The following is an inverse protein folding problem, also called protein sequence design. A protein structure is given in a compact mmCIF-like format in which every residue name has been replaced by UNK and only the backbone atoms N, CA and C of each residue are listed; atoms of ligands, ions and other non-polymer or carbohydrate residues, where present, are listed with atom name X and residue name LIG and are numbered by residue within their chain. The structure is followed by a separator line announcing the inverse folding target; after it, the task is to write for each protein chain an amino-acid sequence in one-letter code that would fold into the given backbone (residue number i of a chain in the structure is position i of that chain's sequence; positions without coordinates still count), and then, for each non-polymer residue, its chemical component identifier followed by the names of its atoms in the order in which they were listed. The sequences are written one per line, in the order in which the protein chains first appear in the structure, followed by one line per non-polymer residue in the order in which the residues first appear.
data_IF_752473597726
#
_entry.id   IF_752473597726
#
_cell.length_a   1.000
_cell.length_b   1.000
_cell.length_c   1.000
_cell.angle_alpha   90.00
_cell.angle_beta   90.00
_cell.angle_gamma   90.00
#
_symmetry.space_group_name_H-M   'P 1'
#
loop_
_entity.id
_entity.type
_entity.pdbx_description
1 polymer ?
#
# COMPACT_ATOMS: atom_id res chain seq x y z
N UNK A 1 -43.71 -33.11 -3.25
CA UNK A 1 -42.88 -32.10 -3.74
C UNK A 1 -41.18 -33.03 -3.61
N UNK A 2 -40.58 -32.71 -4.41
CA UNK A 2 -39.48 -33.48 -4.83
C UNK A 2 -38.55 -32.69 -4.32
N UNK A 3 -37.57 -33.97 -3.49
CA UNK A 3 -36.11 -33.13 -3.03
C UNK A 3 -35.28 -33.20 -3.85
N UNK A 4 -34.95 -32.97 -4.96
CA UNK A 4 -33.87 -32.43 -5.75
C UNK A 4 -34.20 -30.62 -5.69
N UNK A 5 -35.39 -30.12 -5.74
CA UNK A 5 -35.95 -28.82 -6.12
C UNK A 5 -35.10 -28.64 -4.62
N UNK A 6 -35.05 -28.95 -3.62
CA UNK A 6 -34.99 -28.18 -1.95
C UNK A 6 -33.17 -28.05 -2.43
N UNK A 7 -32.70 -29.75 -2.91
CA UNK A 7 -31.30 -29.48 -2.94
C UNK A 7 -30.40 -28.52 -3.61
N UNK A 8 -30.96 -28.34 -4.78
CA UNK A 8 -30.61 -27.36 -5.85
C UNK A 8 -30.52 -26.16 -5.64
N UNK A 9 -31.51 -25.46 -4.64
CA UNK A 9 -31.59 -24.09 -3.94
C UNK A 9 -30.41 -23.78 -2.90
N UNK A 10 -30.66 -25.01 -2.39
CA UNK A 10 -29.54 -25.07 -1.17
C UNK A 10 -28.13 -24.82 -1.76
N UNK A 11 -27.62 -25.52 -2.29
CA UNK A 11 -26.69 -24.98 -3.05
C UNK A 11 -26.20 -24.37 -3.91
N UNK A 12 -27.13 -23.02 -4.16
CA UNK A 12 -27.21 -21.70 -4.88
C UNK A 12 -26.91 -21.10 -3.81
N UNK A 13 -27.76 -21.13 -2.40
CA UNK A 13 -27.60 -20.01 -1.33
C UNK A 13 -26.07 -20.32 -0.62
N UNK A 14 -25.70 -21.46 -0.62
CA UNK A 14 -24.14 -21.88 -0.46
C UNK A 14 -23.14 -20.98 -1.33
N UNK A 15 -23.02 -21.32 -2.66
CA UNK A 15 -22.44 -20.35 -3.54
C UNK A 15 -22.32 -19.06 -3.05
N UNK A 16 -23.64 -18.23 -3.28
CA UNK A 16 -23.76 -16.80 -3.19
C UNK A 16 -22.89 -16.60 -1.47
N UNK A 17 -23.13 -17.39 -0.49
CA UNK A 17 -22.42 -17.18 0.99
C UNK A 17 -20.79 -17.19 0.76
N UNK A 18 -20.42 -18.11 -0.32
CA UNK A 18 -19.08 -18.14 -0.21
C UNK A 18 -18.51 -17.21 -1.31
N UNK A 19 -18.84 -16.37 -2.22
CA UNK A 19 -18.92 -15.26 -2.85
C UNK A 19 -18.58 -14.10 -2.21
N UNK A 20 -19.51 -13.54 -1.32
CA UNK A 20 -20.16 -12.74 -0.11
C UNK A 20 -18.62 -12.89 0.81
N UNK A 21 -18.07 -13.99 1.28
CA UNK A 21 -17.05 -13.96 2.43
C UNK A 21 -15.74 -13.74 1.82
N UNK A 22 -15.67 -14.36 0.50
CA UNK A 22 -14.12 -13.83 -0.49
C UNK A 22 -14.40 -12.51 -1.00
N UNK A 23 -15.08 -12.16 -1.13
CA UNK A 23 -15.30 -10.45 -1.88
C UNK A 23 -15.13 -9.89 -0.71
N UNK A 24 -15.53 -10.23 0.80
CA UNK A 24 -15.02 -9.55 1.93
C UNK A 24 -13.72 -9.81 2.34
N UNK A 25 -13.50 -10.79 2.06
CA UNK A 25 -11.82 -10.96 2.49
C UNK A 25 -10.81 -10.32 1.68
N UNK A 26 -11.17 -10.41 0.53
CA UNK A 26 -10.26 -9.49 -0.35
C UNK A 26 -10.28 -7.90 -0.15
N UNK A 27 -11.54 -7.50 0.58
CA UNK A 27 -11.51 -5.90 0.70
C UNK A 27 -10.99 -5.57 1.83
N UNK A 28 -11.01 -6.44 2.80
CA UNK A 28 -9.86 -6.64 4.21
C UNK A 28 -8.44 -6.52 3.78
N UNK A 29 -8.40 -7.38 2.90
CA UNK A 29 -6.80 -6.95 2.39
C UNK A 29 -6.45 -5.82 1.38
N UNK A 30 -7.51 -5.36 0.94
CA UNK A 30 -6.60 -4.41 0.06
C UNK A 30 -7.23 -2.94 1.41
N UNK A 31 -8.06 -3.12 2.11
CA UNK A 31 -8.48 -2.32 3.07
C UNK A 31 -6.55 -1.92 3.63
N UNK A 32 -5.79 -3.12 4.70
CA UNK A 32 -5.02 -2.97 5.14
C UNK A 32 -3.54 -2.53 4.19
N UNK A 33 -3.74 -3.15 3.15
CA UNK A 33 -2.61 -2.83 2.00
C UNK A 33 -2.40 -1.09 2.14
N UNK A 34 -4.06 -0.40 1.71
CA UNK A 34 -3.91 1.17 1.59
C UNK A 34 -3.47 1.43 2.85
N UNK A 35 -3.65 1.01 4.25
CA UNK A 35 -3.20 1.46 5.12
C UNK A 35 -1.58 1.40 5.47
N UNK A 36 -0.94 0.07 5.20
CA UNK A 36 0.33 0.08 5.47
C UNK A 36 0.86 1.17 4.30
N UNK A 37 0.24 1.53 2.75
CA UNK A 37 1.07 2.25 2.16
C UNK A 37 0.94 3.87 2.48
N UNK A 38 -0.21 3.84 3.12
CA UNK A 38 -0.50 5.33 3.61
C UNK A 38 0.64 6.10 5.02
N UNK A 39 0.71 4.90 5.48
CA UNK A 39 2.28 5.10 7.18
C UNK A 39 3.28 4.87 6.21
N UNK A 40 3.74 4.24 5.10
CA UNK A 40 4.51 4.31 4.45
C UNK A 40 5.15 5.26 3.71
N UNK A 41 4.10 6.33 3.09
CA UNK A 41 4.52 7.35 2.45
C UNK A 41 4.70 8.35 3.43
N UNK A 42 3.57 8.32 4.62
CA UNK A 42 4.20 9.59 5.71
C UNK A 42 5.79 9.22 6.10
N UNK A 43 5.97 8.30 6.54
CA UNK A 43 7.03 8.11 6.98
C UNK A 43 8.54 8.31 5.62
N UNK A 44 8.42 8.35 4.82
CA UNK A 44 9.17 8.68 3.67
C UNK A 44 9.22 10.28 3.55
N UNK A 45 7.78 11.00 3.96
CA UNK A 45 7.72 12.53 3.71
C UNK A 45 8.40 12.82 5.31
N UNK A 46 8.67 12.26 6.23
CA UNK A 46 9.03 12.45 7.59
C UNK A 46 10.45 12.87 7.42
N UNK A 47 11.40 11.21 6.37
CA UNK A 47 12.68 11.33 6.11
C UNK A 47 13.30 12.75 5.51
N UNK A 48 12.35 13.19 4.07
CA UNK A 48 12.47 14.00 3.14
C UNK A 48 12.61 15.29 3.92
N UNK A 49 11.51 15.77 4.86
CA UNK A 49 11.39 16.67 5.79
C UNK A 49 12.87 16.65 6.94
N UNK A 50 13.44 15.65 7.21
CA UNK A 50 14.41 15.70 7.97
C UNK A 50 15.51 16.29 7.21
N UNK A 51 16.06 15.81 5.71
CA UNK A 51 17.19 16.38 5.09
C UNK A 51 16.92 17.82 5.05
N UNK A 52 15.33 18.51 4.51
CA UNK A 52 15.07 19.51 4.16
C UNK A 52 15.57 20.65 5.77
N UNK A 53 15.16 20.58 6.49
CA UNK A 53 15.44 21.36 8.17
C UNK A 53 17.18 20.93 7.98
N UNK A 54 17.43 19.59 8.41
CA UNK A 54 19.07 19.50 8.10
C UNK A 54 19.48 20.24 7.16
N UNK A 55 19.97 20.73 6.04
CA UNK A 55 19.72 21.46 4.70
C UNK A 55 19.65 22.91 5.34
N UNK A 56 18.75 23.44 5.75
CA UNK A 56 18.53 24.90 6.10
C UNK A 56 19.47 25.07 7.30
N UNK A 57 19.40 24.29 8.46
CA UNK A 57 20.60 24.59 9.52
C UNK A 57 21.94 25.05 8.97
N UNK A 58 22.08 23.64 7.69
CA UNK A 58 23.56 23.62 7.39
C UNK A 58 23.92 25.19 6.94
N UNK A 59 22.80 25.42 6.06
CA UNK A 59 22.95 27.11 5.37
C UNK A 59 23.02 28.49 6.34
N UNK A 60 22.94 28.39 7.72
CA UNK A 60 23.07 29.56 8.09
C UNK A 60 24.42 29.54 8.70
N UNK A 61 25.26 30.48 8.87
CA UNK A 61 27.07 30.35 9.06
C UNK A 61 26.62 30.22 10.55
N UNK A 62 27.75 29.67 11.36
CA UNK A 62 27.93 29.76 12.44
C UNK A 62 29.11 31.10 12.70
N UNK A 63 28.17 32.18 13.60
CA UNK A 63 28.92 33.00 14.45
C UNK A 63 29.93 31.93 15.47
N UNK A 64 31.04 32.41 15.20
CA UNK A 64 32.67 31.91 15.71
C UNK A 64 32.49 32.10 17.19
N UNK A 65 31.64 32.65 17.83
CA UNK A 65 31.76 33.10 19.20
C UNK A 65 31.04 31.96 19.66
N UNK A 66 30.14 31.25 19.22
CA UNK A 66 29.66 30.22 20.37
C UNK A 66 30.10 28.79 19.63
N UNK A 67 31.21 28.20 20.42
CA UNK A 67 31.45 26.95 19.70
C UNK A 67 30.20 25.79 20.10
N UNK A 68 29.69 24.89 18.69
CA UNK A 68 28.75 24.09 18.64
C UNK A 68 29.47 22.61 19.74
N UNK A 69 28.75 22.24 20.96
CA UNK A 69 29.17 21.05 21.68
C UNK A 69 28.47 19.50 20.83
N UNK A 70 29.15 18.94 21.25
CA UNK A 70 28.85 17.39 20.47
C UNK A 70 27.39 17.42 21.09
N UNK A 71 26.69 17.24 22.42
CA UNK A 71 25.84 17.00 22.71
C UNK A 71 24.92 17.91 22.16
N UNK A 72 24.89 19.08 22.25
CA UNK A 72 23.90 19.69 21.45
C UNK A 72 23.73 19.09 20.04
N UNK A 73 24.07 18.81 19.49
CA UNK A 73 24.23 18.65 18.02
C UNK A 73 23.52 17.05 17.69
N UNK A 74 23.33 16.36 18.71
CA UNK A 74 22.51 15.28 18.86
C UNK A 74 21.39 15.26 19.07
N UNK A 75 21.19 16.43 20.20
CA UNK A 75 19.74 16.45 20.87
C UNK A 75 19.11 17.42 19.77
N UNK A 76 19.70 18.33 18.88
CA UNK A 76 19.00 19.17 17.85
C UNK A 76 19.02 18.11 16.81
N UNK A 77 19.67 17.23 15.95
CA UNK A 77 19.25 16.20 15.50
C UNK A 77 17.80 15.23 15.87
N UNK A 78 18.13 14.90 17.21
CA UNK A 78 16.30 14.32 17.73
C UNK A 78 15.66 15.33 17.84
N UNK A 79 15.91 16.57 17.58
CA UNK A 79 14.51 17.73 17.58
C UNK A 79 14.07 17.55 15.76
N UNK A 80 14.98 17.39 15.54
CA UNK A 80 14.69 17.72 13.91
C UNK A 80 13.75 16.49 13.46
N UNK A 81 14.20 15.19 14.45
CA UNK A 81 13.63 14.22 13.34
C UNK A 81 11.93 14.19 14.18
N UNK A 82 11.89 14.45 15.23
CA UNK A 82 10.37 14.59 15.71
C UNK A 82 9.49 15.87 14.87
N UNK A 83 10.29 16.91 14.90
CA UNK A 83 9.81 17.89 14.14
C UNK A 83 9.26 17.39 12.33
N UNK A 84 10.20 16.68 12.08
CA UNK A 84 9.78 16.15 10.33
C UNK A 84 9.21 15.04 10.28
N UNK A 85 8.67 14.16 11.55
CA UNK A 85 7.92 12.97 11.75
C UNK A 85 6.32 14.46 12.03
N UNK A 86 6.01 14.92 13.18
CA UNK A 86 5.16 16.15 12.96
C UNK A 86 4.63 16.55 12.13
N UNK A 87 5.65 17.21 11.34
CA UNK A 87 5.47 18.20 9.77
C UNK A 87 4.86 16.90 8.77
N UNK A 88 5.54 15.86 8.72
CA UNK A 88 4.68 14.63 7.85
C UNK A 88 3.13 13.97 8.22
N UNK A 89 2.20 13.83 9.56
CA UNK A 89 1.36 13.21 9.73
C UNK A 89 0.86 14.51 9.64
N UNK A 90 0.63 15.80 9.37
CA UNK A 90 0.01 16.91 9.23
C UNK A 90 -0.23 16.85 7.79
N UNK A 91 0.83 16.06 6.79
CA UNK A 91 0.43 15.98 5.49
C UNK A 91 0.59 17.28 4.47
N UNK A 92 1.47 17.96 5.04
CA UNK A 92 1.00 19.73 4.30
C UNK A 92 1.89 20.03 2.89
N UNK A 93 2.93 18.86 3.15
CA UNK A 93 3.73 18.98 2.00
C UNK A 93 3.45 18.56 0.18
N UNK A 94 2.03 17.15 0.44
CA UNK A 94 1.62 17.02 -0.49
C UNK A 94 2.56 15.92 -0.93
N UNK A 95 3.65 15.49 -0.30
CA UNK A 95 4.35 14.67 -1.04
C UNK A 95 4.10 13.07 -0.49
N UNK A 96 3.45 12.64 0.63
CA UNK A 96 3.12 11.64 1.06
C UNK A 96 1.88 11.27 -0.02
N UNK A 97 0.82 12.48 -0.36
CA UNK A 97 0.14 11.74 -1.22
C UNK A 97 0.54 11.40 -2.73
N UNK A 98 1.49 12.00 -3.09
CA UNK A 98 2.45 11.84 -4.20
C UNK A 98 2.95 10.51 -4.27
N UNK A 99 3.86 9.67 -3.42
CA UNK A 99 4.06 8.78 -2.92
C UNK A 99 3.01 7.65 -2.46
N UNK A 100 1.89 8.26 -2.43
CA UNK A 100 0.98 7.05 -1.69
C UNK A 100 0.11 6.91 -3.35
N UNK A 101 -0.06 7.70 -4.07
CA UNK A 101 -0.64 7.80 -5.22
C UNK A 101 0.58 6.78 -6.14
N UNK A 102 1.60 6.55 -6.07
CA UNK A 102 2.95 5.88 -6.75
C UNK A 102 2.96 4.64 -6.67
N UNK A 103 2.56 4.42 -5.49
CA UNK A 103 2.67 2.83 -4.60
C UNK A 103 1.60 1.95 -5.15
N UNK A 104 0.42 2.94 -4.67
CA UNK A 104 -0.83 2.03 -4.88
C UNK A 104 -1.27 1.77 -6.78
N UNK A 105 -0.70 2.87 -7.90
CA UNK A 105 -0.13 2.89 -8.94
C UNK A 105 0.59 1.59 -9.75
N UNK A 106 1.95 1.11 -9.02
CA UNK A 106 2.28 0.06 -9.11
C UNK A 106 1.86 -1.14 -8.41
N UNK A 107 0.99 -1.22 -7.07
CA UNK A 107 0.11 -2.54 -6.72
C UNK A 107 -0.25 -2.70 -8.10
N UNK A 108 -1.49 -1.87 -8.21
CA UNK A 108 -2.74 -1.98 -9.64
C UNK A 108 -1.76 -3.18 -10.78
N UNK A 109 -0.82 -2.53 -10.93
CA UNK A 109 0.05 -2.65 -12.15
C UNK A 109 0.32 -4.73 -11.70
N UNK A 110 0.72 -4.86 -10.59
CA UNK A 110 1.25 -6.17 -10.71
C UNK A 110 0.10 -7.52 -10.65
N UNK A 111 -0.84 -6.34 -9.70
CA UNK A 111 -2.25 -7.22 -9.80
C UNK A 111 -2.84 -8.18 -10.93
N UNK A 112 -2.82 -6.82 -12.00
CA UNK A 112 -3.46 -6.34 -13.07
C UNK A 112 -2.70 -7.41 -14.17
N UNK A 113 -1.38 -8.15 -13.87
CA UNK A 113 -0.94 -8.84 -14.97
C UNK A 113 -0.93 -10.27 -14.44
N UNK A 114 -1.25 -11.07 -12.62
CA UNK A 114 -1.63 -11.84 -12.21
C UNK A 114 -3.05 -12.21 -12.45
N UNK A 115 -3.85 -11.39 -13.20
CA UNK A 115 -5.13 -12.08 -13.81
C UNK A 115 -5.18 -12.35 -15.20
N UNK A 116 -4.74 -11.16 -15.97
CA UNK A 116 -4.67 -11.65 -17.22
C UNK A 116 -3.46 -12.80 -17.67
N UNK A 117 -2.43 -13.04 -16.38
CA UNK A 117 -1.67 -14.09 -17.05
C UNK A 117 -2.95 -15.52 -16.20
N UNK A 118 -3.70 -15.71 -15.35
CA UNK A 118 -4.20 -16.52 -14.68
C UNK A 118 -5.37 -17.32 -15.94
N UNK A 119 -6.20 -15.57 -16.45
CA UNK A 119 -6.72 -16.19 -17.54
C UNK A 119 -6.80 -17.02 -18.86
N UNK A 120 -5.16 -15.92 -19.09
CA UNK A 120 -4.74 -17.08 -20.33
C UNK A 120 -3.99 -18.19 -20.11
N UNK A 121 -3.74 -18.47 -19.03
CA UNK A 121 -3.51 -19.61 -18.51
C UNK A 121 -4.80 -21.41 -18.72
N UNK A 122 -5.78 -20.59 -18.28
CA UNK A 122 -7.04 -21.37 -18.08
C UNK A 122 -7.65 -21.28 -19.51
N UNK A 123 -7.90 -20.50 -20.10
CA UNK A 123 -8.25 -20.75 -21.57
C UNK A 123 -7.19 -21.63 -22.53
N UNK A 124 -6.10 -21.66 -22.59
CA UNK A 124 -4.84 -22.68 -22.83
C UNK A 124 -5.24 -23.93 -22.39
N UNK A 125 -5.86 -24.29 -21.45
CA UNK A 125 -6.07 -25.81 -20.95
C UNK A 125 -7.54 -26.46 -21.53
N UNK A 126 -8.44 -25.53 -21.93
CA UNK A 126 -9.31 -25.80 -23.27
C UNK A 126 -9.38 -26.23 -24.47
N UNK A 127 -7.93 -25.97 -24.85
CA UNK A 127 -8.38 -26.14 -26.34
C UNK A 127 -7.11 -27.14 -26.50
N UNK A 128 -6.40 -27.88 -25.64
CA UNK A 128 -6.40 -29.20 -26.20
C UNK A 128 -6.81 -30.36 -26.34
N UNK A 129 -7.97 -30.23 -25.52
CA UNK A 129 -8.42 -31.73 -25.09
C UNK A 129 -9.97 -31.95 -26.38
N UNK A 130 -9.96 -31.56 -27.53
CA UNK A 130 -10.70 -30.86 -28.50
C UNK A 130 -10.72 -32.79 -29.22
N UNK A 131 -10.74 -33.62 -28.94
CA UNK A 131 -10.92 -35.17 -30.02
C UNK A 131 -12.21 -35.41 -30.00
N UNK A 132 -12.92 -35.21 -30.81
CA UNK A 132 -14.45 -35.52 -31.36
C UNK A 132 -14.66 -37.35 -31.19
N UNK A 133 -15.24 -37.57 -30.41
CA UNK A 133 -15.30 -39.22 -30.44
C UNK A 133 -16.65 -39.28 -31.55
N UNK A 134 -16.13 -40.10 -32.48
CA UNK A 134 -17.11 -40.84 -33.24
C UNK A 134 -17.84 -42.14 -32.92
#
# INVERSE_FOLDING_TARGET
MDASFITNRLSLAQGESQLVAQKQALSTENQKDQGEIKRLSEQFESIFLGIVLKSMRKSVPNSGFIKKGNGEEIFRSMLDTEYAKSLASQRTTGLAESIENHLLGLMRQTTGQFEVTNKNMGLQHYQSGGGKPR
#
